data_IF_459071350978
#
_entry.id   IF_459071350978
#
_cell.length_a   1.000
_cell.length_b   1.000
_cell.length_c   1.000
_cell.angle_alpha   90.00
_cell.angle_beta   90.00
_cell.angle_gamma   90.00
#
_symmetry.space_group_name_H-M   'P 1'
#
loop_
_entity.id
_entity.type
_entity.pdbx_description
1 polymer ?
#
# COMPACT_ATOMS: atom_id res chain seq x y z
N UNK A 1 -20.41 25.47 26.05
CA UNK A 1 -19.45 25.55 24.45
C UNK A 1 -20.09 24.86 23.18
N UNK A 2 -19.95 25.52 22.32
CA UNK A 2 -19.94 24.53 21.00
C UNK A 2 -18.91 24.53 20.54
N UNK A 3 -18.59 23.89 19.58
CA UNK A 3 -17.91 23.86 18.26
C UNK A 3 -18.55 24.08 17.03
N UNK A 4 -18.77 25.69 15.86
CA UNK A 4 -19.01 25.88 15.04
C UNK A 4 -18.22 25.67 13.73
N UNK A 5 -18.76 24.72 12.61
CA UNK A 5 -18.44 24.31 11.80
C UNK A 5 -19.33 25.09 10.91
N UNK A 6 -18.63 26.37 9.54
CA UNK A 6 -19.23 26.94 9.42
C UNK A 6 -18.73 26.84 7.60
N UNK A 7 -19.67 26.95 6.93
CA UNK A 7 -18.93 26.96 5.19
C UNK A 7 -20.18 28.74 4.93
N UNK A 8 -19.63 28.25 3.64
CA UNK A 8 -20.45 29.38 2.67
C UNK A 8 -21.79 29.04 1.71
N UNK A 9 -22.67 29.51 1.56
CA UNK A 9 -24.16 28.41 0.83
C UNK A 9 -24.80 28.04 2.01
N UNK A 10 -25.90 28.26 1.91
CA UNK A 10 -27.25 27.79 2.61
C UNK A 10 -27.14 26.18 1.87
N UNK A 11 -27.61 25.19 3.01
CA UNK A 11 -27.68 23.64 2.36
C UNK A 11 -29.04 23.98 2.59
N UNK A 12 -29.78 23.15 1.40
CA UNK A 12 -31.20 22.61 1.66
C UNK A 12 -31.18 22.36 3.01
N UNK A 13 -32.93 22.29 3.27
CA UNK A 13 -33.24 21.46 4.87
C UNK A 13 -33.12 20.11 4.63
N UNK A 14 -33.23 19.49 3.68
CA UNK A 14 -33.57 17.90 3.48
C UNK A 14 -32.09 17.62 3.02
N UNK A 15 -31.39 18.18 3.08
CA UNK A 15 -29.91 17.28 3.54
C UNK A 15 -29.84 17.21 4.73
N UNK A 16 -30.28 17.57 5.48
CA UNK A 16 -30.61 17.32 7.53
C UNK A 16 -31.50 16.47 7.57
N UNK A 17 -32.75 16.09 6.74
CA UNK A 17 -34.21 15.65 7.35
C UNK A 17 -34.36 14.36 6.39
N UNK A 18 -33.66 14.46 5.12
CA UNK A 18 -34.47 13.13 4.36
C UNK A 18 -33.34 12.33 4.00
N UNK A 19 -33.64 10.92 4.30
CA UNK A 19 -32.82 10.38 3.89
C UNK A 19 -32.67 9.58 2.47
N UNK A 20 -31.30 9.62 2.05
CA UNK A 20 -30.97 9.13 0.70
C UNK A 20 -30.41 10.41 -0.02
N UNK A 21 -31.03 11.66 0.67
CA UNK A 21 -30.75 12.74 -0.07
C UNK A 21 -29.30 13.08 0.00
N UNK A 22 -28.31 12.99 -1.50
CA UNK A 22 -27.02 13.87 -1.78
C UNK A 22 -26.75 14.60 -2.62
N UNK A 23 -26.31 15.80 -2.33
CA UNK A 23 -26.18 17.01 -3.11
C UNK A 23 -24.90 17.09 -3.69
N UNK A 24 -24.10 16.04 -3.77
CA UNK A 24 -22.65 15.99 -4.08
C UNK A 24 -22.61 14.95 -5.11
N UNK A 25 -23.92 13.60 -4.70
CA UNK A 25 -23.19 12.73 -5.59
C UNK A 25 -23.04 12.29 -7.10
N UNK A 26 -23.82 13.43 -8.03
CA UNK A 26 -24.60 13.58 -9.00
C UNK A 26 -23.61 14.79 -10.05
N UNK A 27 -22.54 15.38 -8.83
CA UNK A 27 -22.25 17.09 -9.62
C UNK A 27 -21.06 16.36 -10.02
N UNK A 28 -20.58 15.54 -10.37
CA UNK A 28 -19.41 14.86 -11.70
C UNK A 28 -18.12 15.61 -11.10
N UNK A 29 -17.90 16.36 -9.79
CA UNK A 29 -17.02 17.52 -9.89
C UNK A 29 -15.90 16.39 -9.16
N UNK A 30 -14.71 16.40 -9.61
CA UNK A 30 -13.49 15.89 -9.44
C UNK A 30 -12.89 16.52 -7.99
N UNK A 31 -12.62 16.00 -6.84
CA UNK A 31 -12.14 16.75 -5.71
C UNK A 31 -12.85 16.98 -4.21
N UNK A 32 -14.77 16.33 -4.82
CA UNK A 32 -15.36 16.44 -3.47
C UNK A 32 -14.88 15.31 -2.94
N UNK A 33 -15.13 15.76 -1.33
CA UNK A 33 -15.08 14.42 -0.56
C UNK A 33 -16.03 14.02 -0.21
N UNK A 34 -17.21 14.25 -0.44
CA UNK A 34 -18.91 13.72 0.40
C UNK A 34 -19.18 12.66 -1.24
N UNK A 35 -19.62 11.37 -0.61
CA UNK A 35 -19.62 10.82 -1.43
C UNK A 35 -21.26 10.18 -0.97
N UNK A 36 -21.44 10.31 0.35
CA UNK A 36 -22.66 9.53 0.77
C UNK A 36 -24.21 10.38 1.41
N UNK A 37 -25.13 10.22 0.51
CA UNK A 37 -26.28 11.25 1.08
C UNK A 37 -27.00 10.94 2.36
N UNK A 38 -26.53 9.72 3.09
CA UNK A 38 -26.71 9.67 4.60
C UNK A 38 -25.47 10.32 6.01
N UNK A 39 -24.40 10.54 5.47
CA UNK A 39 -23.26 11.20 5.97
C UNK A 39 -23.95 11.88 8.08
N UNK A 40 -24.50 13.03 7.06
CA UNK A 40 -25.21 14.15 8.04
C UNK A 40 -26.25 12.86 8.99
N UNK A 41 -26.90 12.53 8.33
CA UNK A 41 -27.90 11.44 9.81
C UNK A 41 -27.52 10.53 10.45
N UNK A 42 -26.38 9.92 9.81
CA UNK A 42 -25.58 9.56 10.70
C UNK A 42 -24.77 10.19 11.87
N UNK A 43 -24.35 11.18 11.22
CA UNK A 43 -23.61 12.19 11.95
C UNK A 43 -24.68 12.43 13.50
N UNK A 44 -25.88 12.59 13.19
CA UNK A 44 -26.49 13.27 13.44
C UNK A 44 -27.43 12.33 15.12
N UNK A 45 -27.21 11.21 14.47
CA UNK A 45 -27.82 10.66 15.34
C UNK A 45 -26.36 9.86 16.26
N UNK A 46 -25.18 9.64 15.91
CA UNK A 46 -23.69 9.15 16.51
C UNK A 46 -23.69 10.49 18.12
N UNK A 47 -23.90 12.01 17.73
CA UNK A 47 -24.04 12.61 18.42
C UNK A 47 -25.38 12.78 20.15
N UNK A 48 -26.01 12.41 18.97
CA UNK A 48 -27.17 12.19 20.19
C UNK A 48 -27.25 10.96 21.02
N UNK A 49 -26.69 10.05 20.32
CA UNK A 49 -26.45 8.66 20.95
C UNK A 49 -25.63 9.20 22.12
N UNK A 50 -24.68 9.98 22.39
CA UNK A 50 -23.41 10.86 22.83
C UNK A 50 -23.97 11.17 24.42
N UNK A 51 -25.46 11.94 24.17
CA UNK A 51 -25.97 13.01 24.76
C UNK A 51 -25.67 14.50 24.31
N UNK A 52 -24.74 14.39 23.54
CA UNK A 52 -24.57 15.85 22.68
C UNK A 52 -25.58 16.78 21.99
N UNK A 53 -25.97 18.28 22.40
CA UNK A 53 -26.94 18.64 21.59
C UNK A 53 -26.15 19.03 20.32
N UNK A 54 -26.55 18.63 19.19
CA UNK A 54 -26.42 19.43 17.99
C UNK A 54 -27.56 20.05 17.21
N UNK A 55 -27.59 20.99 16.50
CA UNK A 55 -28.14 21.95 15.83
C UNK A 55 -27.65 22.53 14.65
N UNK A 56 -28.33 23.29 13.35
CA UNK A 56 -27.75 23.30 12.35
C UNK A 56 -28.77 24.79 11.83
N UNK A 57 -27.90 25.82 11.56
CA UNK A 57 -28.49 27.15 10.81
C UNK A 57 -28.66 26.73 8.99
N UNK A 58 -29.18 26.66 8.50
CA UNK A 58 -29.34 26.60 7.39
C UNK A 58 -29.82 28.58 6.81
N UNK A 59 -28.88 29.27 6.76
CA UNK A 59 -29.09 30.54 6.53
C UNK A 59 -29.33 30.93 8.11
N UNK A 60 -30.86 31.84 8.11
CA UNK A 60 -31.57 31.90 8.87
C UNK A 60 -32.80 30.51 9.37
N UNK A 61 -32.91 29.37 9.13
CA UNK A 61 -33.33 28.44 9.49
C UNK A 61 -32.51 28.02 10.63
N UNK A 62 -33.29 27.49 11.64
CA UNK A 62 -32.34 27.12 12.86
C UNK A 62 -33.10 25.60 12.81
N UNK A 63 -32.27 24.47 12.66
CA UNK A 63 -32.57 22.84 12.76
C UNK A 63 -32.31 22.39 14.44
N UNK A 64 -33.00 22.00 15.49
CA UNK A 64 -32.73 21.14 16.61
C UNK A 64 -33.11 20.09 16.61
N UNK A 65 -32.16 19.25 16.34
CA UNK A 65 -32.00 17.86 16.28
C UNK A 65 -32.39 17.23 18.06
N UNK A 66 -33.38 16.13 18.33
CA UNK A 66 -33.61 15.39 19.80
C UNK A 66 -34.09 13.93 19.09
N UNK A 67 -34.08 13.61 20.21
CA UNK A 67 -35.21 12.20 20.47
C UNK A 67 -36.20 12.41 21.25
N UNK A 68 -37.37 11.40 20.80
CA UNK A 68 -38.52 11.21 21.20
C UNK A 68 -38.54 9.91 21.31
N UNK A 69 -39.24 9.59 22.55
CA UNK A 69 -39.67 8.37 23.53
C UNK A 69 -40.98 8.02 22.41
N UNK A 70 -41.45 6.91 21.77
CA UNK A 70 -41.75 6.31 20.80
C UNK A 70 -41.78 4.67 21.21
N UNK A 71 -43.15 3.71 20.16
CA UNK A 71 -43.14 2.63 20.08
C UNK A 71 -43.84 1.71 18.88
N UNK A 72 -43.18 1.16 18.98
CA UNK A 72 -43.21 0.12 17.91
C UNK A 72 -44.39 -0.89 17.69
N UNK A 73 -45.77 -1.16 17.81
CA UNK A 73 -46.36 -2.49 17.57
C UNK A 73 -46.51 -2.92 16.27
N UNK A 74 -45.91 -4.47 16.29
CA UNK A 74 -45.83 -5.17 14.61
C UNK A 74 -47.26 -6.23 15.14
N UNK A 75 -48.04 -6.01 16.02
CA UNK A 75 -49.00 -7.21 16.37
C UNK A 75 -48.49 -8.31 17.25
N UNK A 76 -47.54 -8.68 17.56
CA UNK A 76 -46.78 -9.67 18.47
C UNK A 76 -45.74 -9.02 19.78
N UNK A 77 -45.25 -8.04 19.77
CA UNK A 77 -44.23 -7.14 20.34
C UNK A 77 -44.39 -5.67 19.99
N UNK A 78 -44.65 -5.34 21.02
CA UNK A 78 -44.00 -3.65 21.68
C UNK A 78 -43.08 -3.42 21.89
N UNK A 79 -42.22 -2.89 20.65
CA UNK A 79 -40.40 -2.30 21.23
C UNK A 79 -40.80 -0.97 21.05
N UNK A 80 -39.77 -1.02 22.53
CA UNK A 80 -39.42 0.85 22.78
C UNK A 80 -38.82 1.09 21.72
N UNK A 81 -38.64 2.88 21.15
CA UNK A 81 -37.65 3.20 20.24
C UNK A 81 -37.74 4.87 20.63
N UNK A 82 -36.56 5.28 20.33
CA UNK A 82 -36.14 6.80 20.59
C UNK A 82 -36.14 6.98 18.87
N UNK A 83 -37.33 7.86 18.18
CA UNK A 83 -37.37 8.69 17.12
C UNK A 83 -36.45 9.55 17.08
N UNK A 84 -35.75 10.15 15.89
CA UNK A 84 -35.07 11.39 15.71
C UNK A 84 -36.11 12.22 15.28
N UNK A 85 -36.32 13.41 15.84
CA UNK A 85 -37.23 14.51 15.69
C UNK A 85 -36.27 16.06 15.68
N UNK A 86 -36.74 17.19 14.35
CA UNK A 86 -36.19 18.31 14.68
C UNK A 86 -37.08 19.41 14.56
N UNK A 87 -36.67 19.83 15.66
CA UNK A 87 -37.49 21.70 15.97
C UNK A 87 -36.98 22.50 15.50
N UNK A 88 -37.78 22.57 13.77
CA UNK A 88 -37.73 23.66 12.58
C UNK A 88 -37.93 25.32 13.62
N UNK A 89 -36.83 25.99 13.22
CA UNK A 89 -37.51 27.45 14.03
C UNK A 89 -37.23 28.31 12.31
N UNK A 90 -38.15 29.58 12.98
CA UNK A 90 -37.69 30.44 11.84
C UNK A 90 -39.09 31.65 12.34
N UNK A 91 -39.85 32.53 11.90
CA UNK A 91 -41.13 32.82 11.64
C UNK A 91 -41.98 32.02 13.08
N UNK A 92 -42.22 30.44 12.35
CA UNK A 92 -42.95 29.91 13.83
C UNK A 92 -41.98 28.32 13.66
N UNK A 93 -42.20 27.71 15.41
CA UNK A 93 -41.61 26.55 15.07
C UNK A 93 -42.40 25.65 14.96
N UNK A 94 -42.32 24.60 14.43
CA UNK A 94 -42.81 23.23 14.24
C UNK A 94 -41.66 22.03 14.41
N UNK A 95 -42.20 20.77 14.81
CA UNK A 95 -41.78 19.90 14.92
C UNK A 95 -41.79 18.67 14.00
N UNK A 96 -40.82 18.09 13.58
CA UNK A 96 -41.03 17.24 12.09
C UNK A 96 -40.57 16.23 12.57
N UNK A 97 -41.19 14.88 12.61
CA UNK A 97 -40.90 13.55 12.59
C UNK A 97 -39.84 12.91 11.42
N UNK A 98 -38.26 12.64 11.64
CA UNK A 98 -37.37 12.55 10.52
C UNK A 98 -37.73 11.05 9.91
N UNK A 99 -38.71 10.26 10.54
CA UNK A 99 -38.88 8.73 9.81
C UNK A 99 -37.92 7.71 10.19
N UNK A 100 -36.76 8.42 10.90
CA UNK A 100 -35.80 7.15 11.40
C UNK A 100 -35.76 7.21 13.07
N UNK A 101 -35.17 6.15 13.45
CA UNK A 101 -34.80 5.62 15.21
C UNK A 101 -33.23 5.78 15.50
N UNK A 102 -33.08 6.69 16.47
CA UNK A 102 -31.65 7.07 16.90
C UNK A 102 -31.13 5.80 16.77
N UNK A 103 -31.17 4.54 16.62
CA UNK A 103 -30.10 2.97 16.40
C UNK A 103 -30.05 2.94 14.96
N UNK A 104 -30.30 3.87 14.16
CA UNK A 104 -30.02 4.06 12.85
C UNK A 104 -28.73 4.16 12.40
N UNK A 105 -27.93 2.81 12.18
CA UNK A 105 -26.21 3.16 12.13
C UNK A 105 -25.95 2.73 12.97
N UNK A 106 -25.77 2.23 14.36
CA UNK A 106 -25.47 1.83 15.45
C UNK A 106 -23.94 1.17 15.45
N UNK A 107 -24.08 0.21 14.19
CA UNK A 107 -23.26 -0.73 14.26
C UNK A 107 -21.93 -0.38 13.91
N UNK A 108 -22.22 0.31 12.47
CA UNK A 108 -21.00 1.24 11.52
C UNK A 108 -20.72 2.29 11.92
N UNK A 109 -21.47 3.36 12.46
CA UNK A 109 -21.57 4.36 13.44
C UNK A 109 -21.27 4.46 14.82
N UNK A 110 -19.91 4.08 15.27
CA UNK A 110 -19.98 4.12 16.59
C UNK A 110 -18.76 5.24 17.34
N UNK A 111 -18.19 6.42 16.67
CA UNK A 111 -17.20 7.16 17.02
C UNK A 111 -17.46 8.90 16.94
N UNK A 112 -17.14 9.31 17.56
CA UNK A 112 -17.78 11.24 17.35
C UNK A 112 -16.93 11.96 16.57
N UNK A 113 -15.63 11.36 16.15
CA UNK A 113 -14.86 11.63 15.61
C UNK A 113 -15.32 11.30 13.67
N UNK A 114 -16.06 10.18 13.77
CA UNK A 114 -16.71 10.13 12.56
C UNK A 114 -17.85 11.21 12.16
N UNK A 115 -18.82 11.58 12.84
CA UNK A 115 -19.86 12.43 12.95
C UNK A 115 -19.39 14.08 12.33
N UNK A 116 -18.09 14.32 13.88
CA UNK A 116 -17.40 15.59 12.80
C UNK A 116 -17.05 15.28 11.35
N UNK A 117 -16.18 14.16 11.31
CA UNK A 117 -15.92 14.19 9.77
C UNK A 117 -16.83 14.62 8.90
N UNK A 118 -17.37 13.77 8.69
CA UNK A 118 -18.55 14.46 7.91
C UNK A 118 -19.34 15.93 7.88
N UNK A 119 -19.49 16.47 8.77
CA UNK A 119 -19.81 17.82 8.66
C UNK A 119 -18.72 18.61 8.31
N UNK A 120 -17.16 18.35 8.90
CA UNK A 120 -16.01 19.37 8.15
C UNK A 120 -16.13 19.13 6.89
N UNK A 121 -15.96 17.35 6.44
CA UNK A 121 -15.77 17.68 4.91
C UNK A 121 -16.88 17.80 3.98
N UNK A 122 -18.18 17.92 4.38
CA UNK A 122 -19.47 18.42 3.68
C UNK A 122 -19.13 20.36 4.15
N UNK A 123 -18.79 21.01 4.76
CA UNK A 123 -18.25 21.94 5.02
C UNK A 123 -17.20 22.41 3.89
N UNK A 124 -16.33 21.40 3.35
CA UNK A 124 -15.20 21.56 2.82
C UNK A 124 -15.81 21.42 1.33
N UNK A 125 -16.33 20.90 1.08
CA UNK A 125 -17.19 20.58 -0.34
C UNK A 125 -17.40 21.63 -0.69
N UNK A 126 -18.37 22.47 -0.22
CA UNK A 126 -19.33 23.91 -0.34
C UNK A 126 -17.97 25.15 -0.41
N UNK A 127 -16.73 24.99 -0.11
CA UNK A 127 -15.79 25.65 -0.49
C UNK A 127 -14.73 25.57 -2.33
N UNK A 128 -15.33 23.93 -3.07
CA UNK A 128 -14.62 23.80 -3.53
C UNK A 128 -14.52 24.42 -4.74
N UNK A 129 -13.81 25.49 -5.67
CA UNK A 129 -13.88 26.22 -6.84
C UNK A 129 -13.24 25.10 -8.08
N UNK A 130 -13.49 25.49 -9.25
CA UNK A 130 -13.16 25.22 -10.36
C UNK A 130 -11.90 26.42 -10.56
N UNK A 131 -10.83 25.66 -10.59
CA UNK A 131 -9.67 26.51 -11.18
C UNK A 131 -8.83 26.15 -12.20
N UNK A 132 -8.64 26.44 -13.53
CA UNK A 132 -7.92 26.33 -14.50
C UNK A 132 -8.19 24.59 -14.71
N UNK A 133 -9.51 24.24 -14.55
CA UNK A 133 -9.95 22.81 -14.72
C UNK A 133 -9.88 21.82 -13.45
N UNK A 134 -9.04 22.56 -12.40
CA UNK A 134 -9.31 21.81 -11.20
C UNK A 134 -9.96 22.15 -10.27
N UNK A 135 -10.68 21.14 -9.42
CA UNK A 135 -11.56 21.59 -8.35
C UNK A 135 -11.18 21.65 -7.28
N UNK A 136 -10.75 23.05 -6.39
CA UNK A 136 -9.59 23.16 -5.47
C UNK A 136 -10.87 23.87 -4.26
N UNK A 137 -10.28 23.30 -2.98
CA UNK A 137 -10.94 24.10 -1.89
C UNK A 137 -10.74 25.32 -1.60
N UNK A 138 -11.28 26.51 -1.73
CA UNK A 138 -10.87 27.98 -1.36
C UNK A 138 -10.86 28.35 0.34
N UNK A 139 -9.99 27.42 0.68
CA UNK A 139 -9.42 27.92 2.45
C UNK A 139 -9.06 28.59 2.89
N UNK A 140 -8.52 29.57 2.16
CA UNK A 140 -7.40 30.82 2.34
C UNK A 140 -8.59 32.36 3.17
N UNK A 141 -10.29 32.33 2.29
CA UNK A 141 -10.72 33.45 2.16
C UNK A 141 -11.44 33.81 4.07
N UNK A 142 -11.34 32.36 4.89
CA UNK A 142 -12.21 32.44 5.86
C UNK A 142 -13.42 32.27 6.06
N UNK A 143 -13.53 31.97 5.08
CA UNK A 143 -15.23 31.26 4.96
C UNK A 143 -15.75 30.01 5.14
N UNK A 144 -14.74 29.54 5.28
CA UNK A 144 -14.65 27.63 6.46
C UNK A 144 -14.16 27.92 7.20
N UNK A 145 -14.54 27.69 8.40
CA UNK A 145 -13.92 27.80 10.00
C UNK A 145 -14.64 26.89 10.65
N UNK A 146 -13.88 26.30 11.16
CA UNK A 146 -14.28 25.24 12.24
C UNK A 146 -13.79 26.04 13.73
N UNK A 147 -14.45 26.39 14.62
CA UNK A 147 -13.98 27.11 16.12
C UNK A 147 -15.12 26.65 17.24
N UNK A 148 -14.32 27.26 18.15
CA UNK A 148 -15.18 26.83 19.54
C UNK A 148 -15.71 28.10 19.68
N UNK A 149 -17.20 28.02 19.97
CA UNK A 149 -17.69 29.29 20.56
C UNK A 149 -18.40 29.14 21.74
N UNK A 150 -18.49 29.87 22.63
CA UNK A 150 -19.75 31.00 23.40
C UNK A 150 -21.09 30.26 23.32
N UNK A 151 -21.90 30.20 24.41
CA UNK A 151 -23.15 29.84 24.27
C UNK A 151 -23.81 31.07 23.04
N UNK A 152 -23.45 32.41 23.98
CA UNK A 152 -24.30 33.64 23.28
C UNK A 152 -23.62 34.32 22.28
N UNK A 153 -22.80 33.36 21.86
CA UNK A 153 -21.83 33.82 20.39
C UNK A 153 -23.03 33.00 19.05
N UNK A 154 -23.88 32.07 19.48
CA UNK A 154 -24.47 31.22 18.98
C UNK A 154 -25.37 31.62 17.78
N UNK A 155 -25.32 32.19 16.30
CA UNK A 155 -25.76 32.79 15.84
C UNK A 155 -26.12 32.24 14.41
N UNK A 156 -27.53 32.52 13.21
CA UNK A 156 -27.84 32.66 12.21
C UNK A 156 -26.80 33.49 11.41
N UNK A 157 -26.01 33.15 10.39
CA UNK A 157 -25.25 33.89 9.52
C UNK A 157 -25.79 33.76 8.05
N UNK A 158 -26.06 35.01 7.50
CA UNK A 158 -26.66 34.73 6.03
C UNK A 158 -26.34 34.68 4.72
N UNK A 159 -26.73 33.82 4.12
CA UNK A 159 -26.13 33.09 3.03
C UNK A 159 -24.65 32.04 3.50
N UNK A 160 -24.90 31.72 4.93
CA UNK A 160 -24.00 30.27 5.40
C UNK A 160 -24.56 29.07 5.94
N UNK A 161 -24.11 28.23 5.92
CA UNK A 161 -24.71 27.09 6.99
C UNK A 161 -23.65 26.93 8.17
N UNK A 162 -24.23 26.76 9.26
CA UNK A 162 -23.16 26.65 10.23
C UNK A 162 -23.88 25.15 10.96
N UNK A 163 -23.44 24.36 11.35
CA UNK A 163 -23.20 23.48 11.85
C UNK A 163 -22.98 23.31 13.69
N UNK A 164 -23.57 23.42 14.79
CA UNK A 164 -22.77 23.57 16.04
C UNK A 164 -23.10 22.09 16.63
N UNK A 165 -22.22 21.86 17.08
CA UNK A 165 -21.88 20.55 18.52
C UNK A 165 -21.11 21.10 19.80
N UNK A 166 -22.29 20.38 20.70
CA UNK A 166 -22.06 20.77 22.05
C UNK A 166 -20.18 20.03 22.28
N UNK A 167 -18.88 21.27 22.98
CA UNK A 167 -18.08 20.89 22.95
C UNK A 167 -18.67 19.81 24.51
N UNK A 168 -17.56 18.63 24.13
CA UNK A 168 -17.15 17.18 25.15
C UNK A 168 -15.39 17.49 24.72
N UNK A 169 -14.98 16.67 25.96
CA UNK A 169 -13.49 16.63 26.13
C UNK A 169 -12.80 16.12 24.57
N UNK A 170 -14.27 14.69 24.15
CA UNK A 170 -13.57 14.24 22.82
C UNK A 170 -13.59 14.75 21.70
N UNK A 171 -15.11 15.69 21.70
CA UNK A 171 -14.82 16.90 20.53
C UNK A 171 -13.81 17.79 20.55
N UNK A 172 -13.15 18.21 21.79
CA UNK A 172 -12.39 19.48 21.73
C UNK A 172 -10.81 18.58 21.04
N UNK A 173 -10.30 17.10 21.90
CA UNK A 173 -9.56 16.31 21.05
C UNK A 173 -9.71 16.45 19.57
N UNK A 174 -10.59 16.19 18.97
CA UNK A 174 -10.48 16.05 17.59
C UNK A 174 -10.18 17.56 16.89
N UNK A 175 -10.51 18.52 17.68
CA UNK A 175 -10.44 19.55 16.81
C UNK A 175 -9.13 20.13 16.82
N UNK A 176 -8.55 19.71 17.97
CA UNK A 176 -6.99 20.06 18.22
C UNK A 176 -5.98 18.92 17.21
N UNK A 177 -6.66 18.23 16.79
CA UNK A 177 -6.21 17.11 15.82
C UNK A 177 -6.59 17.32 14.45
N UNK A 178 -7.44 18.51 14.31
CA UNK A 178 -7.84 18.87 12.74
C UNK A 178 -6.56 19.35 11.90
N UNK A 179 -5.82 19.17 12.57
CA UNK A 179 -4.28 19.68 11.11
C UNK A 179 -3.97 18.34 10.68
N UNK A 180 -4.13 17.52 11.60
CA UNK A 180 -3.53 15.85 11.24
C UNK A 180 -4.65 14.99 10.49
N UNK A 181 -5.87 15.46 10.74
CA UNK A 181 -7.21 14.72 10.20
C UNK A 181 -7.50 15.10 9.31
N UNK A 182 -7.09 16.64 8.59
CA UNK A 182 -7.65 17.08 7.02
C UNK A 182 -6.38 17.86 6.76
N UNK A 183 -5.78 17.82 5.50
CA UNK A 183 -4.35 18.25 5.13
C UNK A 183 -5.11 20.47 5.21
N UNK A 184 -6.44 20.21 4.38
CA UNK A 184 -6.97 21.44 4.27
C UNK A 184 -6.69 22.62 5.46
N UNK A 185 -6.47 21.87 6.66
CA UNK A 185 -6.37 22.62 7.82
C UNK A 185 -4.97 22.64 8.66
N UNK A 186 -3.97 21.88 7.68
CA UNK A 186 -2.30 21.62 7.72
C UNK A 186 -1.56 23.21 8.05
N UNK A 187 -0.68 23.13 8.57
CA UNK A 187 0.23 24.34 7.62
C UNK A 187 0.71 24.70 6.44
N UNK A 188 0.48 23.78 6.05
CA UNK A 188 0.41 23.24 4.24
C UNK A 188 -0.90 23.16 3.16
N UNK A 189 -1.62 23.88 3.43
CA UNK A 189 -2.98 23.43 2.97
C UNK A 189 -3.08 22.84 1.14
N UNK A 190 -2.18 23.01 0.34
CA UNK A 190 -1.34 23.11 -0.66
C UNK A 190 -1.09 21.59 -0.78
N UNK A 191 -0.70 20.38 0.34
CA UNK A 191 -0.48 19.24 -0.47
C UNK A 191 -1.73 18.70 -0.34
N UNK A 192 -2.89 18.94 -0.37
CA UNK A 192 -4.16 18.50 -1.12
C UNK A 192 -3.83 17.56 -1.92
N UNK A 193 -3.15 19.10 -3.11
CA UNK A 193 -3.06 18.93 -4.18
C UNK A 193 -1.64 17.42 -4.34
N UNK A 194 -1.21 17.12 -3.44
CA UNK A 194 0.34 16.22 -3.58
C UNK A 194 -0.21 14.70 -3.39
N UNK A 195 0.35 13.93 -4.14
CA UNK A 195 -0.14 12.73 -3.78
C UNK A 195 1.22 11.95 -2.81
N UNK A 196 2.20 12.16 -2.60
CA UNK A 196 3.56 12.02 -2.29
C UNK A 196 3.44 13.05 -1.13
N UNK A 197 2.99 12.72 0.18
CA UNK A 197 3.67 13.89 1.02
C UNK A 197 4.83 13.54 1.83
N UNK A 198 5.74 14.58 1.96
CA UNK A 198 6.91 14.36 2.63
C UNK A 198 6.68 13.99 4.23
N UNK A 199 7.03 12.97 4.84
CA UNK A 199 6.91 12.26 6.44
C UNK A 199 7.37 14.00 7.01
N UNK A 200 6.38 13.85 7.99
CA UNK A 200 6.04 14.84 9.36
C UNK A 200 4.91 14.45 10.32
N UNK A 201 4.90 15.54 11.43
CA UNK A 201 4.37 14.77 12.33
C UNK A 201 2.78 14.92 12.15
N UNK A 202 2.16 13.95 11.09
CA UNK A 202 0.98 13.77 10.74
C UNK A 202 0.25 12.61 11.83
N UNK A 203 0.99 11.62 12.33
CA UNK A 203 0.66 10.41 12.98
C UNK A 203 -0.47 10.76 14.35
N UNK A 204 -1.57 10.09 14.31
CA UNK A 204 -2.49 10.08 15.34
C UNK A 204 -1.82 9.13 16.61
N UNK A 205 -1.21 7.92 16.53
CA UNK A 205 -1.19 7.33 17.14
C UNK A 205 0.37 7.19 17.42
N UNK A 206 1.44 7.84 17.31
CA UNK A 206 2.70 8.38 16.82
C UNK A 206 3.65 7.15 16.23
N UNK A 207 2.68 6.89 15.37
CA UNK A 207 3.39 5.07 14.37
C UNK A 207 4.23 6.24 13.17
N UNK A 208 5.03 5.32 12.67
CA UNK A 208 6.32 5.89 11.67
C UNK A 208 5.72 5.48 10.17
N UNK A 209 4.66 4.58 10.43
CA UNK A 209 3.66 4.15 9.10
C UNK A 209 3.16 5.10 8.22
N UNK A 210 2.92 5.03 7.11
CA UNK A 210 2.02 5.47 6.08
C UNK A 210 0.85 5.93 6.91
N UNK A 211 0.80 7.40 6.94
CA UNK A 211 -0.34 8.01 6.92
C UNK A 211 -1.59 8.14 5.05
N UNK A 212 -2.55 7.66 5.53
CA UNK A 212 -3.21 7.36 4.01
C UNK A 212 -4.68 8.81 4.60
N UNK A 213 -4.67 9.32 3.26
CA UNK A 213 -5.51 10.46 3.03
C UNK A 213 -6.61 10.05 1.56
N UNK A 214 -7.23 10.73 1.37
CA UNK A 214 -7.92 10.79 0.22
C UNK A 214 -9.16 12.47 0.22
N UNK A 215 -8.74 12.40 -0.82
CA UNK A 215 -8.86 14.45 -1.17
C UNK A 215 -8.48 15.16 -0.05
N UNK A 216 -7.46 14.77 1.21
CA UNK A 216 -7.00 15.41 1.83
C UNK A 216 -7.59 15.02 3.29
N UNK A 217 -8.53 14.14 3.57
CA UNK A 217 -9.27 13.61 4.42
C UNK A 217 -8.67 12.49 5.04
N UNK A 218 -8.16 12.32 6.46
CA UNK A 218 -7.36 11.12 6.59
C UNK A 218 -8.14 10.21 6.77
N UNK A 219 -7.90 8.80 6.36
CA UNK A 219 -8.69 8.04 6.25
C UNK A 219 -8.04 6.81 7.21
N UNK A 220 -6.92 6.58 7.51
CA UNK A 220 -6.25 5.90 8.01
C UNK A 220 -4.40 5.71 8.27
N UNK A 221 -3.59 5.38 9.50
CA UNK A 221 -2.53 4.54 9.64
C UNK A 221 -2.52 3.18 8.43
N UNK A 222 -1.30 3.07 8.21
CA UNK A 222 -1.20 1.73 7.80
C UNK A 222 -0.30 0.64 8.88
N UNK A 223 -1.01 -0.34 9.70
CA UNK A 223 -0.83 -0.61 10.84
C UNK A 223 -0.16 -2.07 10.72
N UNK A 224 -0.16 -2.71 9.55
CA UNK A 224 0.38 -4.17 9.16
C UNK A 224 1.95 -4.17 9.21
N UNK A 225 2.62 -3.33 8.85
CA UNK A 225 3.98 -3.39 9.08
C UNK A 225 4.93 -2.37 10.13
N UNK A 226 5.42 -2.95 10.50
CA UNK A 226 6.40 -2.24 11.72
C UNK A 226 7.15 -1.21 11.20
N UNK A 227 7.22 -1.67 9.75
CA UNK A 227 8.13 -0.80 8.78
C UNK A 227 7.67 0.82 8.40
N UNK A 228 9.02 1.72 8.70
CA UNK A 228 8.92 2.97 8.33
C UNK A 228 8.03 3.22 6.57
N UNK A 229 7.13 4.29 6.54
CA UNK A 229 7.15 4.80 4.94
C UNK A 229 8.04 5.56 4.82
N UNK A 230 8.19 5.78 3.64
CA UNK A 230 9.43 7.15 3.17
C UNK A 230 8.57 8.60 2.83
N UNK A 231 7.24 7.80 2.82
CA UNK A 231 5.63 9.31 2.58
C UNK A 231 4.29 8.95 3.14
N UNK A 232 3.73 10.06 3.65
CA UNK A 232 2.81 9.77 3.76
C UNK A 232 1.88 9.74 2.36
N UNK A 233 0.70 9.59 2.17
CA UNK A 233 -0.24 9.55 1.05
C UNK A 233 -1.70 9.92 0.63
N UNK A 234 -1.75 10.91 -0.21
CA UNK A 234 -3.10 11.30 -0.30
C UNK A 234 -3.71 10.83 -1.69
N UNK A 235 -4.69 10.65 -1.58
CA UNK A 235 -5.23 9.67 -3.15
C UNK A 235 -6.26 11.10 -3.46
N UNK A 236 -6.72 10.99 -4.86
CA UNK A 236 -7.71 11.82 -5.41
C UNK A 236 -8.79 10.78 -4.74
N UNK A 237 -9.99 11.34 -4.87
CA UNK A 237 -11.25 10.54 -4.46
C UNK A 237 -11.80 9.24 -5.49
N UNK A 238 -11.19 9.58 -6.78
CA UNK A 238 -11.26 8.22 -8.06
C UNK A 238 -10.49 7.17 -7.51
N UNK A 239 -8.99 7.78 -6.74
CA UNK A 239 -7.73 6.75 -6.91
C UNK A 239 -8.02 5.83 -5.76
N UNK A 240 -8.73 5.80 -5.04
CA UNK A 240 -9.06 5.27 -3.70
C UNK A 240 -10.50 4.84 -3.36
N UNK A 241 -10.88 3.93 -3.07
CA UNK A 241 -12.01 3.39 -2.97
C UNK A 241 -12.30 3.53 -1.09
N UNK A 242 -13.13 3.75 -0.62
CA UNK A 242 -13.86 3.23 0.56
C UNK A 242 -15.02 3.60 0.75
N UNK A 243 -14.99 2.68 2.14
CA UNK A 243 -16.93 2.25 2.33
C UNK A 243 -17.36 3.63 2.95
N UNK A 244 -18.98 3.45 3.66
CA UNK A 244 -19.63 4.73 3.86
C UNK A 244 -19.42 5.61 5.02
N UNK A 245 -18.50 4.72 5.85
CA UNK A 245 -17.21 4.93 7.31
C UNK A 245 -15.84 4.97 6.48
N UNK A 246 -15.39 5.80 5.78
CA UNK A 246 -14.14 6.10 5.15
C UNK A 246 -13.40 4.94 5.46
N UNK A 247 -13.43 3.81 5.29
CA UNK A 247 -12.22 2.75 5.32
C UNK A 247 -12.29 1.93 4.10
N UNK A 248 -11.11 1.70 4.10
CA UNK A 248 -10.17 1.02 2.79
C UNK A 248 -9.23 -0.21 3.19
N UNK A 249 -9.60 -1.29 2.68
CA UNK A 249 -8.59 -2.20 3.09
C UNK A 249 -7.03 -2.19 2.78
N UNK A 250 -6.06 -2.86 3.68
CA UNK A 250 -4.88 -2.72 3.56
C UNK A 250 -4.07 -3.14 1.67
N UNK A 251 -5.07 -4.32 1.60
CA UNK A 251 -5.01 -4.75 -0.33
C UNK A 251 -4.98 -3.38 -1.20
N UNK A 252 -6.29 -2.93 -0.85
CA UNK A 252 -6.98 -1.58 -1.94
C UNK A 252 -5.97 -0.57 -1.62
N UNK A 253 -5.04 0.09 0.20
CA UNK A 253 -4.50 1.28 -0.18
C UNK A 253 -2.69 0.93 -0.50
N UNK A 254 -2.18 -0.61 -0.77
CA UNK A 254 -1.02 -1.02 -1.34
C UNK A 254 -1.23 -0.78 -2.97
N UNK A 255 -2.57 -1.56 -2.90
CA UNK A 255 -2.26 -1.20 -4.62
C UNK A 255 -2.14 -0.05 -4.83
N UNK A 256 -3.38 1.03 -4.35
CA UNK A 256 -3.10 2.67 -5.03
C UNK A 256 -2.07 3.27 -4.38
N UNK A 257 -1.19 3.31 -3.85
CA UNK A 257 -0.34 3.76 -3.27
C UNK A 257 1.05 2.73 -4.63
N UNK A 258 1.12 1.26 -4.74
CA UNK A 258 1.69 1.08 -5.70
C UNK A 258 1.65 2.01 -7.45
N UNK A 259 -0.23 1.49 -8.21
CA UNK A 259 -0.55 2.74 -9.36
C UNK A 259 0.38 4.26 -9.17
N UNK A 260 0.72 5.24 -7.73
CA UNK A 260 1.18 6.28 -7.54
C UNK A 260 2.60 6.38 -7.90
N UNK A 261 3.27 4.96 -8.06
CA UNK A 261 4.40 5.14 -8.33
C UNK A 261 4.86 4.51 -9.78
N UNK A 262 3.62 4.21 -10.76
CA UNK A 262 3.63 4.45 -12.18
C UNK A 262 4.16 5.61 -12.73
N UNK A 263 2.97 6.64 -11.87
CA UNK A 263 3.07 8.23 -12.66
C UNK A 263 4.40 8.86 -12.13
N UNK A 264 5.18 8.27 -10.59
CA UNK A 264 5.96 9.33 -10.06
C UNK A 264 6.96 9.85 -10.76
N UNK A 265 7.18 11.32 -10.37
CA UNK A 265 8.65 12.09 -11.12
C UNK A 265 10.15 11.27 -10.13
N UNK A 266 10.58 11.50 -11.24
CA UNK A 266 12.60 10.92 -10.54
C UNK A 266 12.89 11.70 -9.04
N UNK A 267 12.03 12.99 -8.76
CA UNK A 267 12.46 13.55 -7.17
C UNK A 267 11.63 12.55 -6.32
N UNK A 268 10.43 12.06 -6.52
CA UNK A 268 9.52 11.35 -5.63
C UNK A 268 10.39 9.94 -5.57
N UNK A 269 10.84 9.36 -6.54
CA UNK A 269 11.28 8.01 -6.50
C UNK A 269 12.80 8.13 -5.92
N UNK A 270 13.81 9.08 -5.81
CA UNK A 270 15.01 9.12 -5.03
C UNK A 270 14.82 8.75 -3.63
N UNK A 271 14.33 9.21 -2.81
CA UNK A 271 13.85 9.07 -1.67
C UNK A 271 13.56 7.48 -1.45
N UNK A 272 12.60 6.81 -2.04
CA UNK A 272 12.36 5.69 -1.95
C UNK A 272 13.51 4.62 -2.52
N UNK A 273 14.23 4.30 -3.57
CA UNK A 273 15.07 4.22 -4.09
C UNK A 273 16.77 4.07 -3.16
N UNK A 274 17.02 5.24 -2.18
CA UNK A 274 17.77 5.17 -1.11
C UNK A 274 17.23 4.65 0.03
N UNK A 275 16.08 4.53 0.23
CA UNK A 275 15.75 3.77 1.79
C UNK A 275 16.15 2.37 0.84
N UNK A 276 15.35 1.81 -0.09
CA UNK A 276 15.48 0.28 -0.48
C UNK A 276 16.60 -0.15 -0.47
N UNK A 277 18.25 1.14 -1.35
CA UNK A 277 19.29 0.79 -1.24
C UNK A 277 20.32 0.60 0.14
N UNK A 278 19.70 1.36 0.70
CA UNK A 278 20.36 1.87 2.22
C UNK A 278 19.55 0.23 3.24
N UNK A 279 18.76 -0.43 2.74
CA UNK A 279 18.55 -1.84 3.58
C UNK A 279 17.40 -1.11 4.38
N UNK A 280 16.77 -0.52 4.53
CA UNK A 280 15.94 0.50 5.32
C UNK A 280 14.55 -0.10 5.44
N UNK A 281 14.19 -0.79 6.82
CA UNK A 281 12.59 -1.20 6.14
C UNK A 281 11.46 -0.10 6.38
N UNK A 282 10.52 -0.66 4.85
CA UNK A 282 9.99 0.39 4.34
C UNK A 282 8.82 -0.39 3.76
N UNK A 283 7.90 0.25 3.96
CA UNK A 283 6.31 0.10 3.23
C UNK A 283 6.73 -0.31 2.08
N UNK A 284 6.61 0.68 1.19
CA UNK A 284 7.00 1.01 0.10
C UNK A 284 7.70 -0.77 -0.84
N UNK A 285 8.59 -1.16 -0.05
CA UNK A 285 9.29 -2.75 -0.25
C UNK A 285 8.42 -3.75 -0.55
N UNK A 286 7.31 -3.61 -0.15
CA UNK A 286 6.06 -4.93 0.23
C UNK A 286 5.25 -4.61 -0.81
N UNK A 287 4.97 -3.48 -2.06
CA UNK A 287 4.26 -3.40 -3.18
C UNK A 287 4.64 -4.11 -4.20
N UNK A 288 3.72 -4.37 -5.08
CA UNK A 288 3.43 -5.64 -5.82
C UNK A 288 3.58 -4.69 -7.09
N UNK A 289 4.69 -5.64 -8.29
CA UNK A 289 5.20 -4.85 -9.42
C UNK A 289 3.69 -4.69 -10.40
N UNK A 290 2.89 -5.19 -10.17
CA UNK A 290 1.51 -5.76 -11.30
C UNK A 290 0.58 -4.18 -10.83
N UNK A 291 0.78 -3.49 -9.71
CA UNK A 291 0.38 -2.57 -9.24
C UNK A 291 0.77 -1.35 -10.04
N UNK A 292 2.42 -1.19 -9.72
CA UNK A 292 3.36 -0.57 -10.06
C UNK A 292 3.25 -0.11 -11.90
N UNK A 293 3.33 -1.56 -12.27
CA UNK A 293 3.09 -1.64 -14.00
C UNK A 293 2.72 -2.38 -14.52
N UNK A 294 1.21 -2.51 -14.41
CA UNK A 294 0.30 -3.60 -14.95
C UNK A 294 1.37 -4.05 -16.35
N UNK A 295 0.72 -5.57 -16.29
CA UNK A 295 1.60 -6.39 -17.32
C UNK A 295 1.19 -6.00 -18.55
N UNK A 296 0.39 -6.06 -18.96
CA UNK A 296 0.12 -5.37 -20.40
C UNK A 296 -0.19 -3.96 -20.78
N UNK A 297 0.58 -3.10 -20.09
CA UNK A 297 0.65 -1.84 -19.72
C UNK A 297 2.40 -1.29 -20.48
N UNK A 298 2.46 -0.62 -21.27
CA UNK A 298 3.96 -0.12 -21.78
C UNK A 298 4.36 1.36 -20.93
N UNK A 299 5.07 1.78 -20.56
CA UNK A 299 5.25 2.90 -19.82
C UNK A 299 5.80 3.86 -20.85
N UNK A 300 5.17 4.94 -20.19
CA UNK A 300 5.68 6.12 -21.34
C UNK A 300 7.36 6.00 -21.43
N UNK A 301 7.41 7.44 -22.66
CA UNK A 301 9.04 7.68 -22.01
C UNK A 301 9.38 8.66 -21.43
N UNK A 302 8.34 9.20 -20.75
CA UNK A 302 8.54 10.31 -19.67
C UNK A 302 8.59 9.43 -18.22
N UNK A 303 7.89 8.79 -18.01
CA UNK A 303 7.97 7.88 -16.48
C UNK A 303 9.11 6.57 -16.70
N UNK A 304 9.69 6.12 -18.00
CA UNK A 304 11.06 5.59 -18.28
C UNK A 304 12.30 6.65 -17.74
N UNK A 305 12.02 8.01 -18.40
CA UNK A 305 13.30 8.67 -18.11
C UNK A 305 12.96 9.21 -16.58
N UNK A 306 12.02 8.69 -15.97
CA UNK A 306 12.15 9.28 -14.59
C UNK A 306 12.40 8.55 -13.83
N UNK A 307 11.67 6.83 -13.69
CA UNK A 307 12.78 5.72 -13.11
C UNK A 307 14.00 5.62 -13.64
N UNK A 308 14.70 6.01 -14.75
CA UNK A 308 16.52 6.05 -15.04
C UNK A 308 16.67 7.03 -14.12
N UNK A 309 16.52 8.01 -14.53
CA UNK A 309 16.84 9.36 -13.51
C UNK A 309 16.95 9.08 -12.25
N UNK A 310 16.32 8.66 -11.61
CA UNK A 310 15.94 8.65 -9.50
C UNK A 310 16.53 7.40 -9.51
N UNK A 311 16.94 6.42 -10.59
CA UNK A 311 17.96 5.37 -10.13
C UNK A 311 19.70 5.90 -10.18
N UNK A 312 19.98 6.44 -11.65
CA UNK A 312 20.92 6.90 -11.91
C UNK A 312 21.27 8.31 -10.49
N UNK A 313 20.43 9.06 -10.32
CA UNK A 313 20.92 9.52 -8.93
C UNK A 313 21.52 9.20 -7.38
N UNK A 314 20.95 7.89 -7.40
CA UNK A 314 21.01 7.00 -6.26
C UNK A 314 21.92 6.29 -6.14
N UNK A 315 22.15 5.43 -7.26
CA UNK A 315 23.31 3.97 -7.87
C UNK A 315 24.31 4.63 -8.78
N UNK A 316 23.93 5.79 -9.73
CA UNK A 316 24.75 5.91 -10.60
C UNK A 316 24.60 4.83 -11.99
N UNK A 317 25.66 3.82 -12.01
CA UNK A 317 25.39 2.90 -13.33
C UNK A 317 25.45 1.54 -12.86
N UNK A 318 24.69 1.70 -11.82
CA UNK A 318 24.59 0.19 -10.84
C UNK A 318 23.80 -0.44 -11.62
N UNK A 319 24.15 -1.84 -11.67
CA UNK A 319 22.44 -2.82 -11.58
C UNK A 319 21.81 -3.05 -10.47
N UNK A 320 20.78 -3.11 -10.90
CA UNK A 320 19.55 -3.21 -9.52
C UNK A 320 19.29 -5.02 -9.26
N UNK A 321 19.41 -4.99 -8.31
CA UNK A 321 19.62 -6.47 -8.06
C UNK A 321 18.57 -6.82 -7.13
N UNK A 322 17.60 -8.11 -6.98
CA UNK A 322 17.45 -8.69 -6.15
C UNK A 322 17.76 -8.74 -5.01
N UNK A 323 17.07 -9.34 -4.36
CA UNK A 323 18.04 -9.87 -2.83
C UNK A 323 18.60 -10.94 -2.85
N UNK A 324 19.12 -11.81 -3.74
CA UNK A 324 19.95 -12.52 -3.98
C UNK A 324 21.66 -12.42 -3.82
N UNK A 325 22.02 -12.55 -2.82
CA UNK A 325 23.48 -12.48 -2.42
C UNK A 325 24.27 -13.22 -3.61
N UNK A 326 24.11 -14.39 -4.23
CA UNK A 326 24.93 -15.11 -5.24
C UNK A 326 24.50 -14.09 -6.71
N UNK A 327 23.05 -13.57 -6.79
CA UNK A 327 22.93 -13.14 -8.11
C UNK A 327 24.08 -11.56 -7.85
N UNK A 328 23.94 -10.97 -7.11
CA UNK A 328 24.46 -9.84 -7.13
C UNK A 328 26.12 -10.42 -7.04
N UNK A 329 26.74 -11.39 -6.62
CA UNK A 329 28.38 -12.01 -6.78
C UNK A 329 28.73 -12.00 -8.18
N UNK A 330 27.92 -12.53 -8.23
CA UNK A 330 27.61 -13.16 -9.89
C UNK A 330 27.76 -11.47 -11.07
N UNK A 331 26.62 -10.58 -10.86
CA UNK A 331 26.44 -9.27 -11.46
C UNK A 331 27.73 -8.78 -11.28
N UNK A 332 28.76 -9.21 -10.07
CA UNK A 332 29.78 -8.08 -9.60
C UNK A 332 31.21 -8.54 -10.48
N UNK A 333 31.38 -10.24 -10.39
CA UNK A 333 32.13 -11.08 -11.46
C UNK A 333 31.94 -10.61 -12.81
N UNK A 334 30.69 -10.25 -13.50
CA UNK A 334 30.80 -9.38 -14.83
C UNK A 334 31.12 -8.13 -15.39
N UNK A 335 31.87 -7.34 -14.15
CA UNK A 335 32.18 -6.21 -13.99
C UNK A 335 31.27 -5.30 -14.02
N UNK A 336 29.93 -5.74 -12.65
CA UNK A 336 28.89 -4.32 -12.80
C UNK A 336 29.40 -4.32 -11.11
N UNK A 337 29.14 -3.19 -10.97
CA UNK A 337 28.07 -2.79 -9.87
C UNK A 337 26.91 -3.26 -9.24
N UNK A 338 27.43 -4.39 -8.42
CA UNK A 338 25.64 -4.49 -8.06
C UNK A 338 24.96 -4.19 -6.98
N UNK A 339 23.93 -3.70 -7.07
CA UNK A 339 23.06 -2.60 -5.77
C UNK A 339 21.24 -3.69 -5.61
N UNK A 340 21.90 -4.64 -4.26
CA UNK A 340 20.42 -5.22 -3.57
C UNK A 340 19.72 -4.84 -2.96
N UNK A 341 18.14 -4.65 -3.57
CA UNK A 341 17.41 -4.68 -3.09
C UNK A 341 16.31 -5.29 -2.45
N UNK A 342 15.94 -5.41 -1.19
CA UNK A 342 14.74 -6.44 -1.07
C UNK A 342 13.47 -6.14 -0.61
N UNK A 343 13.29 -5.77 -2.40
CA UNK A 343 12.06 -4.96 -2.90
C UNK A 343 11.68 -5.64 -4.32
N UNK A 344 11.14 -7.38 -4.40
CA UNK A 344 11.17 -7.83 -5.69
C UNK A 344 9.85 -6.65 -6.80
N UNK A 345 9.15 -6.61 -6.26
CA UNK A 345 8.01 -5.32 -7.08
C UNK A 345 8.68 -4.57 -7.59
N UNK A 346 9.56 -4.14 -7.26
CA UNK A 346 9.86 -2.55 -7.35
C UNK A 346 11.57 -2.78 -8.61
N UNK A 347 11.78 -4.38 -8.31
CA UNK A 347 12.98 -5.09 -9.03
C UNK A 347 12.37 -5.04 -10.27
N UNK A 348 11.36 -5.61 -10.39
CA UNK A 348 10.65 -6.06 -11.50
C UNK A 348 9.38 -4.79 -12.03
N UNK A 349 9.47 -3.89 -12.02
CA UNK A 349 8.41 -2.84 -12.50
C UNK A 349 9.76 -2.14 -12.85
N UNK A 350 11.09 -2.07 -12.33
CA UNK A 350 12.48 -1.15 -12.90
C UNK A 350 13.05 -1.69 -14.19
N UNK A 351 12.70 -2.93 -14.35
CA UNK A 351 13.29 -3.63 -15.25
C UNK A 351 12.22 -3.16 -16.81
N UNK A 352 11.06 -3.00 -16.57
CA UNK A 352 10.02 -2.56 -17.54
C UNK A 352 9.83 -1.08 -17.44
N UNK A 353 10.61 -0.16 -16.75
CA UNK A 353 11.18 0.82 -17.22
C UNK A 353 12.40 1.31 -17.21
N UNK A 354 13.17 0.39 -17.85
CA UNK A 354 14.43 0.02 -18.72
C UNK A 354 15.58 0.61 -17.94
N UNK A 355 15.41 0.32 -16.34
CA UNK A 355 16.73 0.32 -15.47
C UNK A 355 17.49 -1.05 -15.51
N UNK A 356 18.56 -0.72 -15.66
CA UNK A 356 19.33 -2.21 -16.12
C UNK A 356 19.34 -3.16 -14.79
N UNK A 357 18.57 -4.52 -15.09
CA UNK A 357 18.56 -5.32 -13.58
C UNK A 357 19.52 -6.73 -13.72
N UNK A 358 19.69 -6.76 -12.97
CA UNK A 358 20.51 -8.92 -12.46
C UNK A 358 19.52 -9.20 -13.98
N UNK A 359 18.44 -9.41 -13.99
CA UNK A 359 17.89 -9.82 -15.17
C UNK A 359 18.19 -10.16 -16.76
N UNK A 360 18.87 -8.87 -16.99
CA UNK A 360 19.39 -8.62 -18.42
C UNK A 360 20.29 -9.44 -17.65
N UNK A 361 21.11 -9.15 -17.29
CA UNK A 361 22.77 -9.54 -16.98
C UNK A 361 22.81 -10.95 -17.28
N UNK A 362 21.68 -12.01 -16.19
CA UNK A 362 21.60 -13.28 -16.75
C UNK A 362 21.40 -13.35 -17.77
N UNK A 363 20.36 -13.04 -18.34
CA UNK A 363 19.70 -13.38 -19.86
C UNK A 363 20.80 -13.38 -21.06
N UNK A 364 21.75 -12.25 -20.72
CA UNK A 364 22.68 -11.88 -22.26
C UNK A 364 23.93 -13.10 -21.74
N UNK A 365 24.17 -13.40 -20.59
CA UNK A 365 25.21 -14.60 -20.11
C UNK A 365 24.61 -16.12 -20.73
N UNK A 366 22.82 -16.05 -20.80
CA UNK A 366 22.32 -17.80 -20.85
C UNK A 366 22.55 -17.57 -22.42
N UNK A 367 22.39 -16.20 -23.50
CA UNK A 367 22.74 -16.53 -24.60
C UNK A 367 24.08 -16.89 -25.22
N UNK A 368 25.22 -16.97 -24.28
CA UNK A 368 26.36 -17.10 -25.06
C UNK A 368 26.78 -18.29 -24.72
N UNK A 369 25.56 -19.21 -24.54
CA UNK A 369 25.99 -20.82 -24.06
C UNK A 369 26.97 -21.28 -22.72
N UNK A 370 26.78 -22.41 -22.84
CA UNK A 370 27.76 -23.04 -21.49
C UNK A 370 29.11 -23.43 -22.46
N UNK A 371 29.66 -22.78 -22.18
CA UNK A 371 31.53 -23.34 -22.53
C UNK A 371 31.91 -23.65 -21.50
N UNK A 372 32.37 -24.97 -22.29
CA UNK A 372 32.90 -26.62 -21.71
C UNK A 372 34.27 -26.28 -21.50
N UNK A 373 34.61 -26.51 -20.48
CA UNK A 373 36.05 -26.46 -20.16
C UNK A 373 36.91 -27.47 -19.35
N UNK A 374 38.31 -27.68 -19.65
CA UNK A 374 38.83 -28.95 -18.90
C UNK A 374 38.12 -28.44 -17.29
N UNK A 375 38.60 -30.03 -16.92
CA UNK A 375 38.64 -30.12 -15.63
C UNK A 375 39.24 -29.40 -14.34
N UNK A 376 39.31 -28.92 -13.60
CA UNK A 376 40.66 -28.28 -12.43
C UNK A 376 40.32 -29.79 -11.46
N UNK A 377 41.78 -29.75 -11.44
CA UNK A 377 42.15 -30.44 -9.84
C UNK A 377 40.99 -30.43 -9.03
N UNK A 378 40.66 -29.59 -8.66
CA UNK A 378 39.42 -29.60 -7.75
C UNK A 378 38.12 -30.33 -7.94
N UNK A 379 37.54 -29.67 -9.28
CA UNK A 379 36.50 -31.06 -9.81
C UNK A 379 36.72 -32.17 -10.10
N UNK A 380 38.13 -32.70 -10.12
CA UNK A 380 38.34 -34.16 -10.45
C UNK A 380 38.60 -35.07 -9.05
N UNK A 381 38.71 -34.47 -8.34
CA UNK A 381 39.22 -35.03 -6.68
C UNK A 381 37.51 -35.06 -5.81
N UNK A 382 36.62 -34.19 -6.41
CA UNK A 382 35.64 -33.84 -5.62
C UNK A 382 34.76 -35.36 -6.56
N UNK A 383 34.95 -35.01 -7.88
CA UNK A 383 34.01 -36.24 -8.81
C UNK A 383 34.91 -37.43 -7.90
N UNK A 384 36.15 -38.05 -7.79
CA UNK A 384 36.82 -38.97 -7.36
C UNK A 384 36.07 -39.46 -5.90
N UNK A 385 36.23 -38.43 -5.07
CA UNK A 385 35.93 -38.67 -3.66
C UNK A 385 34.36 -38.75 -3.89
N UNK A 386 33.40 -38.60 -4.56
CA UNK A 386 32.04 -38.76 -4.65
C UNK A 386 31.87 -39.90 -5.36
N UNK A 387 32.30 -40.23 -6.41
CA UNK A 387 32.12 -41.19 -6.94
C UNK A 387 32.57 -42.82 -6.06
N UNK A 388 34.15 -42.66 -5.57
CA UNK A 388 33.84 -43.74 -4.74
C UNK A 388 33.57 -44.04 -3.49
N UNK A 389 32.62 -43.23 -2.88
CA UNK A 389 31.86 -43.33 -1.62
C UNK A 389 30.27 -43.91 -2.68
N UNK A 390 29.71 -43.25 -3.89
CA UNK A 390 28.93 -43.99 -3.83
C UNK A 390 28.95 -45.37 -4.62
N UNK A 391 30.33 -45.94 -5.14
CA UNK A 391 30.79 -46.99 -5.48
C UNK A 391 30.97 -47.79 -4.02
N UNK A 392 31.07 -47.30 -2.62
CA UNK A 392 31.36 -47.92 -1.34
C UNK A 392 30.09 -48.50 -1.07
N UNK A 393 28.93 -47.59 -1.15
CA UNK A 393 27.84 -48.38 -0.43
C UNK A 393 26.76 -48.60 -1.61
N UNK A 394 27.63 -49.25 -2.99
CA UNK A 394 26.66 -49.84 -4.21
C UNK A 394 25.82 -49.36 -5.10
N UNK A 395 25.82 -47.57 -4.77
CA UNK A 395 24.97 -46.83 -5.37
C UNK A 395 25.11 -46.45 -6.54
N UNK A 396 26.00 -46.99 -7.45
CA UNK A 396 26.26 -46.59 -8.85
C UNK A 396 25.16 -47.63 -9.89
N UNK A 397 24.82 -48.12 -9.70
CA UNK A 397 23.82 -49.26 -10.12
C UNK A 397 24.48 -49.96 -11.31
N UNK A 398 25.48 -49.86 -11.47
CA UNK A 398 26.39 -50.83 -12.60
C UNK A 398 26.57 -49.70 -13.30
N UNK A 399 26.49 -47.88 -13.68
CA UNK A 399 26.74 -47.38 -14.50
C UNK A 399 28.22 -47.00 -14.34
N UNK A 400 28.85 -46.93 -15.31
CA UNK A 400 30.03 -46.02 -15.55
C UNK A 400 30.14 -44.83 -15.02
N UNK A 401 31.60 -44.45 -14.27
CA UNK A 401 32.10 -43.12 -14.03
C UNK A 401 32.15 -41.85 -15.31
N UNK A 402 31.52 -40.94 -15.03
CA UNK A 402 31.38 -39.60 -15.92
C UNK A 402 32.29 -38.84 -15.64
N UNK A 403 33.11 -38.53 -17.19
CA UNK A 403 34.24 -37.52 -17.03
C UNK A 403 33.33 -36.61 -16.36
N UNK A 404 34.13 -35.74 -15.61
CA UNK A 404 34.14 -34.45 -15.40
C UNK A 404 35.08 -33.11 -15.87
N UNK A 405 34.16 -32.30 -16.36
CA UNK A 405 34.90 -31.00 -16.99
C UNK A 405 34.47 -29.89 -15.74
N UNK A 406 34.87 -28.36 -16.38
CA UNK A 406 34.21 -27.40 -15.67
C UNK A 406 32.90 -26.81 -16.63
N UNK A 407 32.74 -26.10 -16.36
CA UNK A 407 31.81 -24.86 -17.59
C UNK A 407 31.94 -23.26 -17.05
N UNK A 408 32.09 -22.84 -18.03
CA UNK A 408 31.89 -21.07 -17.28
C UNK A 408 30.14 -20.84 -17.60
N UNK A 409 29.91 -20.11 -16.54
CA UNK A 409 28.85 -19.16 -15.93
C UNK A 409 27.81 -19.83 -16.84
N UNK A 410 26.81 -20.18 -15.79
CA UNK A 410 25.26 -20.43 -16.77
C UNK A 410 24.95 -19.88 -15.80
N UNK A 411 23.70 -19.53 -15.92
CA UNK A 411 22.71 -19.10 -15.24
C UNK A 411 21.03 -19.01 -16.10
N UNK A 412 19.96 -20.18 -15.14
CA UNK A 412 18.92 -20.44 -15.84
C UNK A 412 17.89 -19.63 -15.43
N UNK A 413 16.68 -19.24 -15.73
CA UNK A 413 15.48 -19.25 -14.87
C UNK A 413 15.75 -18.22 -13.66
N UNK A 414 16.86 -17.38 -13.80
CA UNK A 414 17.01 -16.85 -12.78
C UNK A 414 17.90 -17.04 -11.34
N UNK A 415 18.50 -18.27 -11.59
CA UNK A 415 19.15 -19.01 -10.74
C UNK A 415 19.86 -19.57 -11.30
N UNK A 416 21.44 -18.95 -10.71
CA UNK A 416 23.13 -19.77 -10.90
C UNK A 416 22.81 -21.14 -11.22
N UNK A 417 23.41 -21.70 -12.56
CA UNK A 417 23.25 -23.71 -12.75
C UNK A 417 25.12 -23.36 -11.96
N UNK A 418 25.15 -23.87 -10.81
CA UNK A 418 26.37 -24.78 -10.25
C UNK A 418 26.91 -25.96 -10.74
N UNK A 419 26.24 -26.93 -11.50
CA UNK A 419 26.17 -27.92 -11.76
C UNK A 419 25.91 -28.16 -13.23
N UNK A 420 25.90 -29.48 -13.77
CA UNK A 420 25.23 -29.81 -14.89
C UNK A 420 25.42 -31.01 -15.59
N UNK A 421 24.71 -32.24 -16.10
CA UNK A 421 25.69 -33.32 -16.69
C UNK A 421 24.44 -33.28 -18.14
N UNK A 422 25.12 -34.12 -18.68
CA UNK A 422 24.75 -34.56 -20.11
C UNK A 422 25.53 -35.90 -20.74
N UNK A 423 25.15 -36.17 -21.98
CA UNK A 423 25.76 -37.44 -22.82
C UNK A 423 27.08 -37.74 -22.51
N UNK A 424 27.69 -36.88 -22.46
CA UNK A 424 29.30 -36.61 -22.28
C UNK A 424 29.68 -36.50 -21.15
N UNK A 425 29.18 -35.98 -19.64
CA UNK A 425 29.88 -35.88 -18.66
C UNK A 425 29.28 -35.34 -17.31
N UNK A 426 30.06 -35.21 -16.25
CA UNK A 426 29.28 -33.82 -15.05
C UNK A 426 29.94 -33.11 -15.24
N UNK A 427 29.65 -31.51 -14.93
CA UNK A 427 30.39 -30.31 -15.24
C UNK A 427 29.71 -29.44 -13.99
N UNK A 428 31.14 -29.06 -13.75
CA UNK A 428 30.77 -28.14 -12.32
C UNK A 428 31.14 -26.41 -12.68
N UNK A 429 30.74 -25.28 -12.25
CA UNK A 429 30.92 -24.42 -12.65
C UNK A 429 32.20 -23.94 -12.24
N UNK A 430 33.27 -22.99 -13.58
CA UNK A 430 34.95 -23.36 -13.14
C UNK A 430 34.92 -22.05 -11.89
N UNK A 431 34.04 -20.99 -11.30
CA UNK A 431 34.60 -20.34 -10.63
C UNK A 431 34.39 -21.13 -9.10
N UNK A 432 33.82 -22.44 -8.65
CA UNK A 432 32.88 -22.69 -7.68
C UNK A 432 35.00 -24.07 -7.87
N UNK A 433 34.67 -24.77 -8.51
CA UNK A 433 36.11 -25.17 -8.57
C UNK A 433 37.21 -24.74 -9.01
N UNK A 434 37.50 -23.45 -8.80
CA UNK A 434 38.51 -22.62 -9.09
C UNK A 434 39.80 -22.65 -8.11
N UNK A 435 39.42 -23.41 -6.85
CA UNK A 435 40.53 -23.57 -5.37
C UNK A 435 41.08 -24.69 -5.72
N UNK A 436 42.47 -24.43 -4.66
CA UNK A 436 43.50 -25.37 -4.57
C UNK A 436 42.72 -26.83 -3.78
N UNK A 437 41.82 -26.58 -3.60
CA UNK A 437 41.38 -27.81 -3.02
C UNK A 437 39.76 -28.48 -2.92
N UNK A 438 39.42 -29.24 -2.75
CA UNK A 438 37.70 -29.24 -2.62
C UNK A 438 37.02 -28.67 -1.37
N UNK A 439 36.11 -27.88 -1.93
CA UNK A 439 35.54 -27.75 -0.88
C UNK A 439 33.92 -28.34 -0.98
N UNK A 440 33.09 -28.12 0.53
CA UNK A 440 31.92 -28.36 -0.03
C UNK A 440 30.87 -28.09 -0.44
N UNK A 441 30.74 -26.77 -1.43
CA UNK A 441 30.29 -26.49 -2.40
C UNK A 441 30.68 -27.87 -3.61
N UNK A 442 31.32 -27.63 -3.98
CA UNK A 442 32.08 -28.47 -5.28
C UNK A 442 31.76 -29.82 -4.70
N UNK A 443 31.89 -30.60 -3.86
CA UNK A 443 31.42 -31.57 -3.21
C UNK A 443 29.99 -31.89 -3.44
N UNK A 444 29.27 -30.92 -2.78
CA UNK A 444 27.65 -30.77 -3.15
C UNK A 444 27.45 -31.31 -4.70
N UNK A 445 27.84 -30.03 -5.34
CA UNK A 445 27.39 -29.97 -7.11
C UNK A 445 27.99 -31.57 -7.77
N UNK A 446 28.96 -31.72 -7.19
CA UNK A 446 29.95 -32.93 -7.50
C UNK A 446 28.49 -34.22 -7.37
N UNK A 447 27.91 -34.58 -6.65
CA UNK A 447 26.96 -35.40 -5.58
C UNK A 447 25.76 -35.16 -6.69
N UNK A 448 25.25 -34.20 -6.53
CA UNK A 448 23.85 -33.53 -7.15
C UNK A 448 24.12 -34.24 -9.03
N UNK A 449 24.94 -33.60 -9.36
CA UNK A 449 24.62 -34.15 -10.88
C UNK A 449 25.82 -35.52 -10.89
N UNK A 450 26.11 -36.52 -10.08
CA UNK A 450 26.36 -37.57 -10.23
C UNK A 450 25.06 -38.13 -9.99
N UNK A 451 24.31 -37.89 -8.87
CA UNK A 451 22.87 -38.71 -9.30
C UNK A 451 22.00 -38.12 -10.41
N UNK A 452 22.25 -37.46 -11.13
CA UNK A 452 21.33 -37.20 -12.67
C UNK A 452 22.16 -37.83 -13.75
N UNK A 453 23.59 -38.05 -13.49
CA UNK A 453 24.33 -39.42 -14.37
C UNK A 453 23.98 -40.43 -13.79
N UNK A 454 23.77 -41.25 -13.04
CA UNK A 454 22.97 -42.16 -12.37
C UNK A 454 21.79 -42.84 -12.70
N UNK A 455 20.69 -41.74 -12.32
CA UNK A 455 19.45 -41.98 -12.55
C UNK A 455 18.96 -41.18 -13.88
N UNK A 456 19.56 -40.42 -14.19
CA UNK A 456 19.33 -40.09 -16.18
C UNK A 456 17.65 -39.32 -15.61
N UNK A 457 17.71 -39.08 -14.11
CA UNK A 457 16.56 -37.98 -13.96
C UNK A 457 16.40 -36.57 -13.84
N UNK A 458 15.64 -35.58 -14.21
CA UNK A 458 15.50 -34.47 -14.18
C UNK A 458 15.30 -33.70 -12.19
N UNK A 459 15.57 -32.27 -12.46
CA UNK A 459 16.31 -32.16 -10.81
C UNK A 459 14.59 -32.59 -10.36
N UNK A 460 13.55 -32.05 -10.72
CA UNK A 460 12.20 -32.70 -10.05
C UNK A 460 11.25 -33.97 -10.28
N UNK A 461 12.19 -34.59 -10.45
CA UNK A 461 11.54 -36.17 -10.90
C UNK A 461 11.89 -36.49 -9.34
N UNK A 462 10.78 -37.83 -9.13
CA UNK A 462 10.48 -38.62 -8.49
C UNK A 462 11.34 -39.78 -7.99
N UNK A 463 11.91 -40.24 -9.05
CA UNK A 463 13.16 -41.02 -9.44
C UNK A 463 14.61 -39.86 -8.56
N UNK A 464 14.65 -39.28 -8.80
CA UNK A 464 16.11 -38.75 -8.14
C UNK A 464 15.65 -38.44 -6.59
N UNK A 465 14.40 -37.96 -6.20
CA UNK A 465 14.03 -38.11 -4.67
C UNK A 465 14.77 -39.12 -4.15
N UNK A 466 13.36 -40.28 -4.78
CA UNK A 466 13.63 -41.69 -4.17
C UNK A 466 14.78 -42.08 -3.97
N UNK A 467 16.01 -41.68 -5.19
CA UNK A 467 17.42 -42.20 -5.09
C UNK A 467 18.05 -41.80 -4.30
N UNK A 468 17.52 -40.65 -3.44
CA UNK A 468 18.43 -39.76 -2.42
C UNK A 468 18.11 -39.90 -1.29
N UNK A 469 16.57 -40.33 -1.22
CA UNK A 469 16.20 -41.13 -0.07
C UNK A 469 16.98 -42.53 0.15
N UNK A 470 16.83 -43.90 -0.91
CA UNK A 470 17.67 -44.70 -0.15
C UNK A 470 19.05 -44.64 -0.21
N UNK A 471 19.64 -43.76 -0.85
CA UNK A 471 21.07 -43.54 -0.52
C UNK A 471 21.44 -42.98 1.05
N UNK A 472 20.50 -41.94 1.57
CA UNK A 472 20.40 -41.79 2.83
C UNK A 472 20.11 -42.59 4.01
N UNK A 473 19.15 -44.01 3.35
CA UNK A 473 19.00 -45.43 3.97
C UNK A 473 20.35 -46.02 4.42
N UNK A 474 20.66 -46.20 2.93
CA UNK A 474 22.16 -47.14 2.85
C UNK A 474 23.15 -46.40 3.77
N UNK A 475 23.20 -45.10 3.80
CA UNK A 475 24.45 -44.56 5.05
C UNK A 475 24.04 -44.79 6.51
N UNK A 476 23.13 -44.70 6.73
CA UNK A 476 22.68 -44.94 8.18
C UNK A 476 21.99 -45.98 8.91
N UNK A 477 22.39 -46.93 7.83
CA UNK A 477 22.09 -48.59 8.08
C UNK A 477 23.17 -48.90 8.57
#
# INVERSE_FOLDING_TARGET
MFVCIQNPGVAPVEGFTLLGVSTTRDCGVEGTVGQFGSGNKHAINVLLRAGLKVFVYCGKTRLDFQTRDDEIDDGLVRKPVKRVVCKMGGTSTRTIDLGWVLDFGAIDWTDLGMALREFISNAIDRTVREENGEFIPALQDGRLAVTPVCEEKVKAKDGYTRVYVELSPSVQRYIDELPKRFLHFSDRPEQVRQSFLPKGDRNLNGTRTAVIYRAGVFVREVEETKDESVYDYNFKASELQIDECRNSSDYAIKAAVAKLYHKASAAELVPVFKALVDQKPAFEAVLDSYYILPSWETPKEEQQKNWQQAWQAVASDAVLCGPSATIAEFVERKGHVARPIFASGFVEAAARFGIKTDVQVLTANEQKGREKLPATPAAEAALDTVWGWLATYKLTNGTEKPLVGCFRDAMNAGTRTMGFCDETGVYIADDQASGEGVNKAVLKTALEECLHWITKAGDNSRDLQDFAFRMIVEILG
#
